data_IF_589848900062
#
_entry.id   IF_589848900062
#
_cell.length_a   1.000
_cell.length_b   1.000
_cell.length_c   1.000
_cell.angle_alpha   90.00
_cell.angle_beta   90.00
_cell.angle_gamma   90.00
#
_symmetry.space_group_name_H-M   'P 1'
#
loop_
_entity.id
_entity.type
_entity.pdbx_description
1 polymer ?
#
# COMPACT_ATOMS: atom_id res chain seq x y z
N UNK A 1 29.67 17.53 61.89
CA UNK A 1 28.24 18.01 61.89
C UNK A 1 28.84 18.52 60.52
N UNK A 2 28.33 17.61 59.00
CA UNK A 2 28.44 17.68 57.68
C UNK A 2 29.74 17.94 57.03
N UNK A 3 30.32 16.86 56.21
CA UNK A 3 29.73 15.91 55.24
C UNK A 3 30.40 16.93 53.78
N UNK A 4 31.10 15.96 53.37
CA UNK A 4 31.86 16.18 51.74
C UNK A 4 31.13 15.82 50.90
N UNK A 5 31.43 16.92 49.83
CA UNK A 5 30.99 16.51 48.14
C UNK A 5 31.86 17.26 47.56
N UNK A 6 33.04 17.39 47.01
CA UNK A 6 33.25 16.31 45.49
C UNK A 6 31.91 16.08 44.76
N UNK A 7 31.84 16.59 43.12
CA UNK A 7 32.88 16.27 41.63
C UNK A 7 32.91 17.20 40.98
N UNK A 8 34.16 17.38 39.93
CA UNK A 8 34.12 17.72 38.92
C UNK A 8 33.27 18.71 38.20
N UNK A 9 34.40 19.79 37.47
CA UNK A 9 34.79 19.67 36.15
C UNK A 9 33.53 19.51 34.83
N UNK A 10 33.29 20.31 34.07
CA UNK A 10 32.56 20.93 33.55
C UNK A 10 33.11 20.06 32.06
N UNK A 11 32.47 18.94 31.68
CA UNK A 11 32.77 17.97 30.47
C UNK A 11 32.43 18.73 28.74
N UNK A 12 33.48 18.88 28.47
CA UNK A 12 34.01 18.67 26.92
C UNK A 12 33.06 18.80 25.90
N UNK A 13 33.48 20.19 25.23
CA UNK A 13 32.84 20.17 23.79
C UNK A 13 33.59 18.63 23.22
N UNK A 14 32.55 18.20 22.61
CA UNK A 14 33.48 17.33 21.00
C UNK A 14 32.28 16.87 20.21
N UNK A 15 32.40 16.58 19.52
CA UNK A 15 31.82 15.84 17.91
C UNK A 15 30.77 15.09 17.77
N UNK A 16 29.62 15.42 17.36
CA UNK A 16 30.08 15.78 15.77
C UNK A 16 28.68 14.41 15.00
N UNK A 17 28.38 15.15 14.07
CA UNK A 17 27.02 14.15 13.22
C UNK A 17 25.86 14.07 13.40
N UNK A 18 25.52 14.39 14.33
CA UNK A 18 24.01 14.03 14.60
C UNK A 18 23.55 14.46 13.32
N UNK A 19 23.39 13.73 12.18
CA UNK A 19 22.47 13.84 10.99
C UNK A 19 21.46 15.60 10.63
N UNK A 20 22.10 16.25 9.66
CA UNK A 20 21.13 17.27 9.42
C UNK A 20 19.94 16.87 8.81
N UNK A 21 19.48 15.04 8.91
CA UNK A 21 18.42 15.01 8.40
C UNK A 21 17.00 15.33 9.60
N UNK A 22 17.46 15.00 11.05
CA UNK A 22 16.96 15.09 11.93
C UNK A 22 16.44 16.40 12.33
N UNK A 23 17.49 17.29 12.43
CA UNK A 23 16.74 18.49 12.45
C UNK A 23 15.60 19.26 11.54
N UNK A 24 15.93 18.54 10.15
CA UNK A 24 14.92 19.57 9.14
C UNK A 24 13.36 18.78 9.71
N UNK A 25 13.44 17.85 9.64
CA UNK A 25 12.05 17.07 10.26
C UNK A 25 11.48 17.35 11.57
N UNK A 26 12.46 18.00 12.65
CA UNK A 26 12.54 18.55 13.38
C UNK A 26 11.71 20.26 13.30
N UNK A 27 12.22 21.02 12.59
CA UNK A 27 11.80 22.15 12.22
C UNK A 27 10.74 22.41 11.18
N UNK A 28 10.38 21.80 10.23
CA UNK A 28 9.13 21.24 9.31
C UNK A 28 8.88 19.90 9.15
N UNK A 29 8.06 19.33 10.02
CA UNK A 29 7.40 17.83 10.03
C UNK A 29 6.66 18.00 9.23
N UNK A 30 5.67 18.86 8.56
CA UNK A 30 4.82 18.94 7.55
C UNK A 30 4.91 18.86 6.28
N UNK A 31 4.34 17.65 5.24
CA UNK A 31 4.82 17.58 3.93
C UNK A 31 5.93 16.75 3.38
N UNK A 32 6.76 16.07 4.28
CA UNK A 32 7.59 15.38 3.87
C UNK A 32 7.43 13.62 3.91
N UNK A 33 8.12 13.45 2.53
CA UNK A 33 7.81 11.73 2.08
C UNK A 33 9.46 11.20 2.09
N UNK A 34 9.17 10.63 2.13
CA UNK A 34 10.69 9.50 2.00
C UNK A 34 10.50 8.12 0.64
N UNK A 35 11.10 8.36 -0.41
CA UNK A 35 11.05 8.06 -1.58
C UNK A 35 12.99 7.32 -1.88
N UNK A 36 12.67 5.75 -1.59
CA UNK A 36 14.39 4.61 -1.77
C UNK A 36 15.10 5.66 -0.81
N UNK A 37 14.75 5.97 0.34
CA UNK A 37 15.72 6.07 1.20
C UNK A 37 15.79 7.64 1.09
N UNK A 38 15.52 8.73 0.56
CA UNK A 38 15.63 10.06 -0.14
C UNK A 38 14.48 10.78 0.73
N UNK A 39 14.53 11.61 1.71
CA UNK A 39 13.53 12.56 2.66
C UNK A 39 13.44 13.75 1.30
N UNK A 40 12.12 13.82 0.78
CA UNK A 40 11.62 14.87 0.02
C UNK A 40 10.73 15.83 0.38
N UNK A 41 10.79 17.40 0.82
CA UNK A 41 10.03 17.95 0.98
C UNK A 41 9.41 18.25 -0.01
N UNK A 42 8.09 18.38 -0.13
CA UNK A 42 6.97 18.86 -0.99
C UNK A 42 6.01 19.90 -1.46
N UNK A 43 6.99 20.75 -0.02
CA UNK A 43 6.19 22.21 0.08
C UNK A 43 4.15 22.38 0.21
N UNK A 44 3.65 23.26 0.17
CA UNK A 44 2.65 23.05 0.12
C UNK A 44 2.12 22.06 -0.94
N UNK A 45 1.25 20.44 -0.69
CA UNK A 45 0.34 19.87 -1.54
C UNK A 45 -0.60 20.36 -2.15
N UNK A 46 -0.95 20.49 -3.54
CA UNK A 46 -2.09 20.83 -4.10
C UNK A 46 -3.06 19.89 -4.33
N UNK A 47 -2.49 18.76 -4.79
CA UNK A 47 -3.56 17.66 -4.92
C UNK A 47 -3.15 16.38 -4.40
N UNK A 48 -3.89 15.38 -4.16
CA UNK A 48 -3.15 13.61 -4.16
C UNK A 48 -4.24 12.73 -4.25
N UNK A 49 -3.52 11.72 -4.96
CA UNK A 49 -4.19 10.51 -5.63
C UNK A 49 -3.92 9.35 -5.50
N UNK A 50 -4.62 8.54 -5.05
CA UNK A 50 -4.05 6.95 -4.57
C UNK A 50 -4.44 5.98 -5.33
N UNK A 51 -3.52 5.18 -6.15
CA UNK A 51 -3.65 4.30 -7.39
C UNK A 51 -3.47 3.19 -6.86
N UNK A 52 -4.57 2.22 -6.61
CA UNK A 52 -4.13 0.65 -6.08
C UNK A 52 -4.08 -0.42 -7.26
N UNK A 53 -3.28 -1.12 -7.34
CA UNK A 53 -3.64 -2.23 -8.38
C UNK A 53 -3.32 -3.28 -7.34
N UNK A 54 -4.27 -4.53 -8.05
CA UNK A 54 -4.82 -5.87 -7.82
C UNK A 54 -3.97 -6.73 -8.75
N UNK A 55 -2.77 -7.59 -8.41
CA UNK A 55 -2.49 -8.63 -9.71
C UNK A 55 -2.59 -10.05 -9.18
N UNK A 56 -2.97 -10.76 -9.86
CA UNK A 56 -3.50 -12.55 -9.63
C UNK A 56 -2.44 -13.23 -10.88
N UNK A 57 -1.33 -13.66 -10.51
CA UNK A 57 -0.62 -14.63 -11.48
C UNK A 57 -0.57 -15.98 -10.88
N UNK A 58 -0.61 -16.71 -11.97
CA UNK A 58 -0.72 -18.35 -11.81
C UNK A 58 0.76 -18.97 -13.00
N UNK A 59 1.40 -19.86 -11.98
CA UNK A 59 2.44 -20.00 -12.96
C UNK A 59 3.28 -19.21 -14.05
N UNK A 60 3.52 -18.43 -13.50
CA UNK A 60 4.75 -17.30 -14.10
C UNK A 60 3.88 -16.18 -14.71
N UNK A 61 2.19 -16.39 -15.14
CA UNK A 61 1.22 -15.46 -15.91
C UNK A 61 0.63 -14.53 -15.25
N UNK A 62 0.55 -13.63 -15.87
CA UNK A 62 -0.63 -12.41 -14.96
C UNK A 62 -2.14 -13.10 -15.54
N UNK A 63 -2.65 -13.64 -14.71
CA UNK A 63 -4.41 -14.05 -14.69
C UNK A 63 -5.26 -12.99 -15.08
N UNK A 64 -5.10 -11.59 -13.86
CA UNK A 64 -6.13 -10.55 -13.75
C UNK A 64 -5.08 -9.50 -13.33
N UNK A 65 -5.14 -8.06 -14.01
CA UNK A 65 -4.69 -6.78 -13.21
C UNK A 65 -6.20 -6.12 -13.24
N UNK A 66 -5.61 -5.50 -11.84
CA UNK A 66 -7.12 -4.36 -11.85
C UNK A 66 -6.56 -3.13 -11.00
N UNK A 67 -6.63 -2.00 -11.94
CA UNK A 67 -6.10 -1.06 -11.68
C UNK A 67 -6.97 0.57 -11.25
N UNK A 68 -6.84 0.87 -9.88
CA UNK A 68 -8.28 1.64 -10.11
C UNK A 68 -7.92 2.68 -8.46
N UNK A 69 -8.74 3.68 -8.43
CA UNK A 69 -8.56 4.21 -7.19
C UNK A 69 -8.99 3.62 -6.10
N UNK A 70 -7.84 4.08 -5.02
CA UNK A 70 -8.18 3.17 -3.73
C UNK A 70 -9.19 2.58 -3.40
N UNK A 71 -9.90 3.89 -3.26
CA UNK A 71 -11.62 3.77 -2.44
C UNK A 71 -12.54 2.61 -3.53
N UNK A 72 -12.33 2.69 -4.77
CA UNK A 72 -13.19 1.98 -5.70
C UNK A 72 -12.35 0.48 -6.20
N UNK A 73 -11.20 0.38 -5.46
CA UNK A 73 -10.54 -0.55 -5.72
C UNK A 73 -11.28 -2.14 -5.95
N UNK A 74 -11.60 -2.31 -5.07
CA UNK A 74 -12.72 -3.57 -4.31
C UNK A 74 -13.74 -3.86 -5.47
N UNK A 75 -14.33 -2.41 -5.61
CA UNK A 75 -15.82 -2.57 -6.79
C UNK A 75 -15.36 -2.90 -8.24
N UNK A 76 -13.79 -2.48 -8.47
CA UNK A 76 -13.22 -3.06 -9.41
C UNK A 76 -12.96 -4.57 -9.78
N UNK A 77 -12.22 -4.92 -8.88
CA UNK A 77 -11.60 -6.44 -8.40
C UNK A 77 -12.95 -7.35 -8.62
N UNK A 78 -14.24 -6.94 -7.67
CA UNK A 78 -15.24 -7.67 -7.74
C UNK A 78 -15.98 -7.62 -9.05
N UNK A 79 -16.11 -6.56 -9.83
CA UNK A 79 -16.83 -6.57 -11.64
C UNK A 79 -15.91 -7.42 -12.85
N UNK A 80 -14.62 -7.55 -12.72
CA UNK A 80 -13.59 -7.89 -13.21
C UNK A 80 -14.02 -9.41 -12.84
N UNK A 81 -13.65 -10.30 -11.60
CA UNK A 81 -13.98 -11.50 -11.01
C UNK A 81 -15.68 -12.14 -11.74
N UNK A 82 -16.41 -11.21 -11.33
CA UNK A 82 -18.04 -11.18 -11.98
C UNK A 82 -17.92 -11.63 -13.24
N UNK A 83 -17.28 -11.13 -13.52
CA UNK A 83 -16.92 -10.39 -15.93
C UNK A 83 -16.49 -12.43 -16.09
N UNK A 84 -15.46 -12.95 -15.49
CA UNK A 84 -14.89 -13.71 -15.60
C UNK A 84 -15.46 -15.14 -15.28
N UNK A 85 -16.13 -14.78 -14.24
CA UNK A 85 -17.05 -16.17 -13.92
C UNK A 85 -18.21 -16.50 -15.08
N UNK A 86 -18.66 -14.98 -15.21
CA UNK A 86 -19.47 -14.77 -16.39
C UNK A 86 -19.55 -15.59 -17.28
N UNK A 87 -18.23 -15.33 -18.07
CA UNK A 87 -18.09 -15.90 -19.22
C UNK A 87 -17.48 -17.07 -19.51
N UNK A 88 -16.95 -17.96 -18.51
CA UNK A 88 -16.73 -18.84 -18.11
C UNK A 88 -18.19 -20.16 -18.19
N UNK A 89 -18.81 -19.49 -17.41
CA UNK A 89 -20.33 -19.89 -17.59
C UNK A 89 -20.93 -19.75 -19.09
N UNK A 90 -20.50 -18.82 -19.87
CA UNK A 90 -21.33 -18.73 -21.03
C UNK A 90 -20.78 -19.82 -22.14
N UNK A 91 -19.02 -20.07 -21.59
CA UNK A 91 -18.77 -20.91 -23.01
C UNK A 91 -18.88 -22.50 -22.37
N UNK A 92 -18.98 -22.68 -21.21
CA UNK A 92 -19.57 -24.07 -20.59
C UNK A 92 -21.56 -24.38 -21.29
N UNK A 93 -21.59 -25.01 -22.87
CA UNK A 93 -22.52 -25.46 -22.86
C UNK A 93 -23.89 -26.56 -22.72
N UNK A 94 -23.07 -27.07 -21.59
CA UNK A 94 -23.62 -28.38 -20.64
C UNK A 94 -22.78 -28.40 -19.37
N UNK A 95 -23.57 -28.36 -18.19
CA UNK A 95 -22.75 -28.37 -16.77
C UNK A 95 -23.80 -27.49 -15.85
N UNK A 96 -23.30 -27.56 -14.74
CA UNK A 96 -23.60 -26.97 -13.36
C UNK A 96 -22.81 -25.33 -13.96
N UNK A 97 -23.81 -24.15 -13.75
CA UNK A 97 -22.93 -22.61 -13.74
C UNK A 97 -22.53 -22.29 -12.26
N UNK A 98 -21.20 -22.08 -12.58
CA UNK A 98 -20.57 -21.46 -11.24
C UNK A 98 -20.72 -20.32 -10.43
N UNK A 99 -21.22 -19.76 -9.59
CA UNK A 99 -21.45 -18.46 -9.01
C UNK A 99 -20.17 -17.48 -8.35
N UNK A 100 -20.30 -16.74 -8.22
CA UNK A 100 -18.73 -15.62 -7.86
C UNK A 100 -18.33 -16.41 -6.54
N UNK A 101 -19.69 -16.73 -5.91
CA UNK A 101 -19.41 -17.02 -4.35
C UNK A 101 -18.27 -18.57 -4.15
N UNK A 102 -18.69 -19.49 -5.40
CA UNK A 102 -18.14 -20.68 -5.01
C UNK A 102 -17.23 -20.86 -6.22
N UNK A 103 -16.82 -19.76 -6.99
CA UNK A 103 -15.65 -20.30 -8.13
C UNK A 103 -14.48 -20.37 -7.52
N UNK A 104 -13.04 -20.58 -7.28
CA UNK A 104 -12.02 -20.27 -7.07
C UNK A 104 -11.03 -20.60 -7.96
N UNK A 105 -9.84 -20.46 -7.87
CA UNK A 105 -8.39 -20.80 -8.82
C UNK A 105 -7.76 -22.55 -8.14
N UNK A 106 -8.07 -23.06 -9.04
CA UNK A 106 -7.37 -24.70 -8.79
C UNK A 106 -5.85 -25.05 -9.16
N UNK A 107 -5.11 -23.58 -9.06
CA UNK A 107 -4.09 -23.40 -9.46
C UNK A 107 -2.95 -22.65 -8.63
N UNK A 108 -2.23 -23.07 -8.04
CA UNK A 108 -1.27 -22.15 -7.26
C UNK A 108 -1.64 -20.79 -7.75
N UNK A 109 -1.52 -19.53 -6.74
CA UNK A 109 -1.54 -18.20 -7.70
C UNK A 109 -1.11 -17.39 -6.06
N UNK A 110 -0.47 -16.35 -6.71
CA UNK A 110 -0.22 -14.79 -6.04
C UNK A 110 -1.00 -13.63 -6.25
N UNK A 111 -1.39 -13.39 -5.28
CA UNK A 111 -1.89 -12.21 -5.43
C UNK A 111 -0.96 -11.13 -4.75
N UNK A 112 -1.07 -9.94 -5.54
CA UNK A 112 -0.21 -8.97 -5.07
C UNK A 112 -1.31 -7.32 -5.18
N UNK A 113 -1.37 -7.11 -4.37
CA UNK A 113 -1.48 -5.73 -3.83
C UNK A 113 -0.82 -4.48 -3.47
N UNK A 114 -1.10 -3.25 -3.97
CA UNK A 114 -0.29 -2.57 -4.07
C UNK A 114 -0.99 -1.22 -4.45
N UNK A 115 -0.51 -0.10 -3.67
CA UNK A 115 -0.94 1.56 -3.90
C UNK A 115 0.35 2.44 -3.94
N UNK A 116 -0.04 3.35 -5.04
CA UNK A 116 0.96 4.57 -5.07
C UNK A 116 0.23 5.52 -5.00
N UNK A 117 0.71 6.78 -4.55
CA UNK A 117 -0.15 7.61 -3.87
C UNK A 117 0.76 8.61 -4.98
N UNK A 118 0.18 9.60 -5.50
CA UNK A 118 0.88 10.76 -6.58
C UNK A 118 0.51 12.19 -6.36
N UNK A 119 1.80 12.69 -5.86
CA UNK A 119 1.48 14.53 -5.09
C UNK A 119 1.48 15.13 -6.15
N UNK A 120 0.43 16.34 -6.49
CA UNK A 120 1.02 17.68 -6.78
C UNK A 120 1.17 18.34 -5.89
N UNK A 121 2.64 19.16 -5.85
CA UNK A 121 2.72 20.46 -4.71
C UNK A 121 3.63 21.65 -5.12
N UNK A 122 3.76 22.45 -4.36
CA UNK A 122 5.12 23.48 -4.87
C UNK A 122 6.05 23.57 -5.54
N UNK A 123 6.68 22.41 -5.34
CA UNK A 123 7.87 21.59 -5.66
C UNK A 123 8.43 21.12 -6.54
N UNK A 124 7.13 19.93 -7.12
CA UNK A 124 7.05 19.29 -7.88
C UNK A 124 5.60 18.92 -8.58
N UNK A 125 5.52 18.96 -9.98
CA UNK A 125 3.91 18.95 -10.56
C UNK A 125 3.60 17.48 -10.67
N UNK A 126 4.13 16.52 -10.71
CA UNK A 126 4.02 15.09 -9.88
C UNK A 126 5.36 14.72 -9.26
N UNK A 127 4.46 13.78 -8.14
CA UNK A 127 5.62 12.95 -7.40
C UNK A 127 4.88 11.82 -6.84
N UNK A 128 5.35 10.59 -7.19
CA UNK A 128 4.94 9.17 -6.52
C UNK A 128 5.80 8.53 -5.59
N UNK A 129 4.94 7.91 -4.61
CA UNK A 129 5.42 7.53 -3.68
C UNK A 129 4.34 6.46 -3.56
N UNK A 130 5.43 5.18 -3.31
CA UNK A 130 4.91 3.96 -3.37
C UNK A 130 4.38 3.73 -1.50
N UNK A 131 2.97 2.72 -1.55
CA UNK A 131 3.05 3.04 -0.01
C UNK A 131 3.31 1.35 -0.24
N UNK A 132 3.29 0.60 1.17
CA UNK A 132 3.27 -0.73 1.57
C UNK A 132 2.53 -1.69 0.61
N UNK A 133 3.35 -2.59 -0.37
CA UNK A 133 2.66 -3.57 -1.23
C UNK A 133 2.76 -5.09 -0.26
N UNK A 134 1.43 -5.63 -0.73
CA UNK A 134 1.55 -7.20 0.44
C UNK A 134 1.15 -7.79 -0.63
N UNK A 135 1.82 -9.15 -0.93
CA UNK A 135 1.98 -10.42 -1.54
C UNK A 135 1.30 -11.49 -0.46
N UNK A 136 0.47 -11.97 -1.05
CA UNK A 136 -0.17 -13.59 -0.61
C UNK A 136 -0.27 -14.65 -1.77
N UNK A 137 0.46 -15.54 -1.20
CA UNK A 137 1.04 -16.85 -2.05
C UNK A 137 0.09 -17.92 -1.29
N UNK A 138 -0.92 -18.40 -2.24
CA UNK A 138 -2.28 -19.46 -2.25
C UNK A 138 -1.64 -21.02 -3.06
N UNK A 139 -1.92 -22.39 -2.88
CA UNK A 139 -1.80 -23.39 -3.15
C UNK A 139 -2.95 -24.00 -3.70
N UNK A 140 -3.26 -24.88 -5.00
CA UNK A 140 -4.10 -25.47 -5.35
C UNK A 140 -5.11 -25.74 -4.38
N UNK A 141 -4.67 -26.51 -3.45
CA UNK A 141 -5.16 -27.10 -2.03
C UNK A 141 -6.54 -25.99 -1.20
N UNK A 142 -6.10 -25.39 -0.92
CA UNK A 142 -6.48 -23.94 -0.60
C UNK A 142 -7.99 -23.50 -0.71
N UNK A 143 -8.15 -24.19 -2.11
CA UNK A 143 -9.30 -23.64 -2.75
C UNK A 143 -10.05 -22.41 -2.46
N UNK A 144 -9.17 -21.72 -2.68
CA UNK A 144 -9.41 -20.14 -2.55
C UNK A 144 -10.22 -19.42 -3.17
N UNK A 145 -11.50 -18.89 -2.72
CA UNK A 145 -12.53 -18.66 -3.38
C UNK A 145 -12.56 -17.35 -3.81
N UNK A 146 -13.19 -16.64 -4.80
CA UNK A 146 -13.35 -15.46 -5.25
C UNK A 146 -13.55 -14.15 -4.24
N UNK A 147 -14.90 -14.68 -3.52
CA UNK A 147 -15.26 -13.66 -2.00
C UNK A 147 -13.91 -13.94 -1.23
N UNK A 148 -13.21 -15.09 -0.94
CA UNK A 148 -12.14 -14.65 -0.20
C UNK A 148 -10.77 -13.49 -0.25
N UNK A 149 -10.76 -13.38 -2.25
CA UNK A 149 -9.67 -12.77 -2.53
C UNK A 149 -10.22 -11.38 -2.58
N UNK A 150 -11.85 -10.71 -2.91
CA UNK A 150 -12.49 -9.53 -2.30
C UNK A 150 -12.61 -9.24 -1.28
N UNK A 151 -12.61 -10.32 0.14
CA UNK A 151 -12.30 -9.34 1.27
C UNK A 151 -10.55 -9.68 1.96
N UNK A 152 -9.89 -10.18 1.04
CA UNK A 152 -8.10 -9.75 1.01
C UNK A 152 -7.90 -8.17 0.64
N UNK A 153 -8.93 -8.17 -0.49
CA UNK A 153 -8.80 -6.71 -1.06
C UNK A 153 -8.98 -5.63 -0.25
N UNK A 154 -10.41 -5.89 0.34
CA UNK A 154 -11.17 -5.15 1.40
C UNK A 154 -9.72 -4.56 2.66
N UNK A 155 -9.97 -5.48 3.16
CA UNK A 155 -8.97 -5.62 4.17
C UNK A 155 -7.72 -4.52 3.86
N UNK A 156 -6.74 -5.05 2.41
CA UNK A 156 -5.63 -4.09 2.65
C UNK A 156 -6.66 -2.77 2.32
N UNK A 157 -7.26 -2.62 1.45
CA UNK A 157 -7.84 -1.02 1.17
C UNK A 157 -8.37 -0.19 2.29
N UNK A 158 -8.82 -0.61 2.79
CA UNK A 158 -9.14 -0.21 4.58
C UNK A 158 -7.64 0.15 5.81
N UNK A 159 -6.60 -0.95 5.47
CA UNK A 159 -5.51 -1.19 6.01
C UNK A 159 -4.61 0.28 5.36
N UNK A 160 -4.70 0.50 4.24
CA UNK A 160 -4.05 1.17 3.43
C UNK A 160 -4.60 2.68 3.16
N UNK A 161 -5.78 3.21 3.70
CA UNK A 161 -6.40 4.39 3.74
C UNK A 161 -6.18 4.71 4.95
N UNK A 162 -6.34 3.50 6.57
CA UNK A 162 -5.65 4.26 7.42
C UNK A 162 -4.71 4.94 7.33
N UNK A 163 -3.30 3.71 7.05
CA UNK A 163 -2.05 4.69 6.74
C UNK A 163 -1.81 5.72 6.06
N UNK A 164 -2.46 5.92 5.27
CA UNK A 164 -2.36 7.32 4.32
C UNK A 164 -3.07 8.40 4.76
N UNK A 165 -4.24 8.41 5.92
CA UNK A 165 -4.77 9.14 6.43
C UNK A 165 -4.03 9.71 7.56
N UNK A 166 -3.62 8.83 8.28
CA UNK A 166 -2.85 8.37 9.56
C UNK A 166 -0.88 9.28 9.28
N UNK A 167 -0.35 9.48 7.66
CA UNK A 167 0.82 9.52 7.93
C UNK A 167 1.46 10.23 6.89
N UNK A 168 0.10 10.41 5.25
CA UNK A 168 0.74 10.54 4.21
C UNK A 168 0.06 11.65 3.53
N UNK A 169 -1.20 11.82 4.58
CA UNK A 169 -2.50 13.21 4.25
C UNK A 169 -1.78 14.09 4.03
N UNK A 170 -1.92 14.94 3.27
CA UNK A 170 -1.10 16.58 3.39
C UNK A 170 -2.31 17.85 2.76
N UNK A 171 -3.57 16.94 2.85
CA UNK A 171 -4.81 17.93 2.55
C UNK A 171 -6.03 17.62 3.75
N UNK A 172 -5.94 18.96 4.52
CA UNK A 172 -6.89 18.51 5.35
C UNK A 172 -8.70 19.03 4.45
#
# INVERSE_FOLDING_TARGET
>A
MKKSNVIAIGVLVLAGLISTRNLYTTLYPQHVININGNTLNLGQVYSQNLLSTVTITADGATLLTVTSPLTTIVKQLTMELKHDVNKGNRELVNGEKVQLATAYFNTNIAIRLSTVVTYNSRHYKAISMPLEAVTVNYTAKDELHFNDIIELAQRYQNKTQQTFNNNYNFID
#
